data_IF_016545680656
#
_entry.id   IF_016545680656
#
_cell.length_a   1.000
_cell.length_b   1.000
_cell.length_c   1.000
_cell.angle_alpha   90.00
_cell.angle_beta   90.00
_cell.angle_gamma   90.00
#
_symmetry.space_group_name_H-M   'P 1'
#
loop_
_entity.id
_entity.type
_entity.pdbx_description
1 polymer ?
#
# COMPACT_ATOMS: atom_id res chain seq x y z
N UNK A 1 -68.49 13.28 42.46
CA UNK A 1 -67.58 12.49 42.79
C UNK A 1 -66.57 12.57 40.97
N UNK A 2 -65.70 12.95 41.23
CA UNK A 2 -64.52 13.54 40.38
C UNK A 2 -63.69 12.45 40.16
N UNK A 3 -63.86 12.05 39.09
CA UNK A 3 -62.77 11.05 38.04
C UNK A 3 -61.79 11.83 38.13
N UNK A 4 -60.59 11.18 38.91
CA UNK A 4 -59.54 12.01 38.44
C UNK A 4 -58.61 10.88 37.08
N UNK A 5 -58.51 11.52 36.16
CA UNK A 5 -57.71 10.47 35.24
C UNK A 5 -56.38 10.95 35.54
N UNK A 6 -55.71 9.63 35.95
CA UNK A 6 -54.34 9.89 35.87
C UNK A 6 -53.88 9.35 34.25
N UNK A 7 -52.52 10.64 33.49
CA UNK A 7 -51.91 10.38 32.61
C UNK A 7 -51.05 9.40 33.08
N UNK A 8 -50.55 8.77 32.51
CA UNK A 8 -49.02 8.45 32.66
C UNK A 8 -48.06 8.31 31.08
N UNK A 9 -47.19 9.48 31.96
CA UNK A 9 -46.61 9.83 31.12
C UNK A 9 -45.69 9.07 30.51
N UNK A 10 -45.51 7.95 29.26
CA UNK A 10 -44.52 7.26 28.85
C UNK A 10 -43.73 7.97 28.57
N UNK A 11 -42.65 8.11 29.20
CA UNK A 11 -41.13 8.80 28.97
C UNK A 11 -40.41 8.04 27.76
N UNK A 12 -40.56 8.16 26.58
CA UNK A 12 -39.48 7.06 25.32
C UNK A 12 -38.43 8.05 25.60
N UNK A 13 -37.51 7.40 26.31
CA UNK A 13 -35.88 8.00 26.06
C UNK A 13 -35.41 7.04 24.59
N UNK A 14 -35.08 8.46 24.07
CA UNK A 14 -34.54 7.77 22.44
C UNK A 14 -32.81 7.86 23.29
N UNK A 15 -32.91 6.56 23.38
CA UNK A 15 -31.74 6.51 22.48
C UNK A 15 -30.78 6.51 21.26
N UNK A 16 -30.47 7.32 21.17
CA UNK A 16 -29.89 7.36 19.61
C UNK A 16 -28.33 6.70 19.90
N UNK A 17 -28.43 6.16 19.35
CA UNK A 17 -27.60 5.13 19.10
C UNK A 17 -26.30 6.09 17.89
N UNK A 18 -25.25 6.55 18.30
CA UNK A 18 -24.22 7.25 17.48
C UNK A 18 -24.21 5.57 16.60
N UNK A 19 -24.00 5.46 15.85
CA UNK A 19 -23.34 4.33 14.94
C UNK A 19 -21.68 5.23 14.89
N UNK A 20 -20.80 4.82 15.39
CA UNK A 20 -19.74 5.71 15.24
C UNK A 20 -18.91 4.58 13.74
N UNK A 21 -19.75 5.03 12.31
CA UNK A 21 -18.71 4.66 11.57
C UNK A 21 -17.36 5.19 11.41
N UNK A 22 -16.64 3.76 12.44
CA UNK A 22 -15.54 3.35 12.47
C UNK A 22 -15.04 3.23 10.52
N UNK A 23 -14.65 4.65 10.23
CA UNK A 23 -13.95 4.86 8.72
C UNK A 23 -12.82 3.37 8.62
N UNK A 24 -12.95 2.57 8.40
CA UNK A 24 -12.02 1.18 8.54
C UNK A 24 -10.95 1.85 7.65
N UNK A 25 -10.19 2.82 7.77
CA UNK A 25 -9.07 3.29 7.43
C UNK A 25 -8.32 2.31 7.17
N UNK A 26 -8.16 1.49 5.63
CA UNK A 26 -7.65 0.67 5.71
C UNK A 26 -6.00 0.73 5.57
N UNK A 27 -5.42 0.50 6.53
CA UNK A 27 -3.90 1.08 6.75
C UNK A 27 -2.81 0.16 5.62
N UNK A 28 -1.99 1.53 4.96
CA UNK A 28 -1.35 0.88 4.09
C UNK A 28 -0.55 -0.26 4.53
N UNK A 29 0.09 -0.98 4.09
CA UNK A 29 0.72 -2.33 4.74
C UNK A 29 2.47 -1.13 4.27
N UNK A 30 2.38 -0.35 3.65
CA UNK A 30 4.25 -0.20 3.54
C UNK A 30 3.62 1.51 3.81
N UNK A 31 4.90 2.06 4.59
CA UNK A 31 4.93 3.44 5.34
C UNK A 31 4.82 4.59 4.25
N UNK A 32 5.41 5.63 3.75
CA UNK A 32 5.29 6.38 2.85
C UNK A 32 6.75 6.45 2.91
N UNK A 33 7.58 6.35 3.87
CA UNK A 33 9.11 6.51 4.03
C UNK A 33 9.60 5.38 3.25
N UNK A 34 8.89 3.55 3.28
CA UNK A 34 9.11 2.99 2.73
C UNK A 34 9.11 2.47 1.94
N UNK A 35 7.84 3.01 0.62
CA UNK A 35 7.58 3.42 -0.39
C UNK A 35 8.92 3.90 -1.22
N UNK A 36 9.16 5.47 -0.61
CA UNK A 36 10.29 6.12 -1.17
C UNK A 36 11.57 5.42 -0.78
N UNK A 37 11.84 4.38 -0.44
CA UNK A 37 12.90 3.59 0.20
C UNK A 37 13.56 2.91 -1.21
N UNK A 38 11.57 1.84 -1.71
CA UNK A 38 12.03 1.11 -2.53
C UNK A 38 12.07 2.12 -4.11
N UNK A 39 11.31 2.95 -4.32
CA UNK A 39 11.42 3.43 -5.62
C UNK A 39 12.98 4.06 -5.90
N UNK A 40 13.32 4.80 -4.41
CA UNK A 40 14.75 4.84 -4.77
C UNK A 40 16.03 3.94 -5.22
N UNK A 41 15.50 2.97 -4.43
CA UNK A 41 16.24 1.14 -4.53
C UNK A 41 15.79 0.86 -6.57
N UNK A 42 14.62 1.41 -6.68
CA UNK A 42 14.58 0.92 -7.79
C UNK A 42 15.00 1.28 -9.42
N UNK A 43 14.97 3.29 -9.49
CA UNK A 43 14.83 3.74 -10.30
C UNK A 43 15.70 5.24 -9.99
N UNK A 44 16.44 5.48 -8.83
CA UNK A 44 15.94 6.90 -7.79
C UNK A 44 15.03 7.40 -8.11
N UNK A 45 13.93 6.86 -7.97
CA UNK A 45 12.80 7.84 -7.90
C UNK A 45 12.78 8.69 -9.12
N UNK A 46 13.29 8.42 -10.13
CA UNK A 46 13.04 9.06 -11.76
C UNK A 46 11.84 9.21 -11.94
N UNK A 47 10.89 10.04 -12.37
CA UNK A 47 9.91 10.10 -12.61
C UNK A 47 9.71 10.40 -14.63
N UNK A 48 10.77 10.58 -15.34
CA UNK A 48 10.92 10.18 -16.33
C UNK A 48 11.21 8.98 -16.94
N UNK A 49 11.37 8.06 -16.15
CA UNK A 49 11.52 6.51 -16.18
C UNK A 49 10.29 5.98 -16.88
N UNK A 50 9.75 5.71 -17.82
CA UNK A 50 8.90 4.61 -18.66
C UNK A 50 9.20 3.12 -19.00
N UNK A 51 8.27 1.92 -19.51
CA UNK A 51 8.50 1.05 -19.74
C UNK A 51 9.84 0.72 -20.22
N UNK A 52 10.46 0.10 -20.25
CA UNK A 52 11.20 -0.84 -20.92
C UNK A 52 11.63 -2.51 -20.72
N UNK A 53 11.45 -3.03 -21.45
CA UNK A 53 10.86 -4.34 -21.69
C UNK A 53 9.64 -4.90 -21.16
N UNK A 54 9.90 -5.78 -20.11
CA UNK A 54 8.58 -6.10 -19.23
C UNK A 54 8.47 -5.26 -17.90
N UNK A 55 9.22 -4.03 -17.57
CA UNK A 55 9.22 -3.61 -16.59
C UNK A 55 8.34 -2.05 -16.59
N UNK A 56 7.81 -1.16 -16.17
CA UNK A 56 7.20 0.19 -16.31
C UNK A 56 7.13 1.27 -14.97
N UNK A 57 7.50 2.12 -15.26
CA UNK A 57 7.78 3.08 -14.47
C UNK A 57 8.49 3.11 -13.24
N UNK A 58 8.95 4.36 -12.44
CA UNK A 58 9.84 4.23 -11.07
C UNK A 58 9.88 3.17 -9.97
N UNK A 59 8.45 2.44 -9.50
CA UNK A 59 9.16 1.27 -9.11
C UNK A 59 9.24 0.23 -9.94
N UNK A 60 9.52 0.25 -11.25
CA UNK A 60 9.95 -0.64 -11.85
C UNK A 60 8.83 -2.19 -12.23
N UNK A 61 8.14 -1.88 -11.89
CA UNK A 61 6.19 -2.62 -12.01
C UNK A 61 6.33 -3.75 -13.20
N UNK A 62 6.08 -5.10 -12.91
CA UNK A 62 5.84 -6.19 -13.96
C UNK A 62 4.36 -6.11 -14.25
N UNK A 63 3.97 -6.51 -15.23
CA UNK A 63 2.70 -7.21 -15.72
C UNK A 63 1.78 -7.80 -13.90
N UNK A 64 2.32 -8.90 -14.39
CA UNK A 64 2.05 -9.32 -13.10
C UNK A 64 2.27 -9.45 -12.04
N UNK A 65 2.99 -8.43 -11.45
CA UNK A 65 2.89 -7.83 -10.12
C UNK A 65 1.97 -6.76 -9.60
N UNK A 66 1.62 -5.68 -11.50
CA UNK A 66 0.27 -5.18 -11.30
C UNK A 66 -1.09 -5.89 -10.77
N UNK A 67 -0.88 -7.45 -11.94
CA UNK A 67 -2.13 -8.09 -12.10
C UNK A 67 -2.32 -8.55 -10.80
N UNK A 68 -1.69 -9.03 -9.47
CA UNK A 68 -1.52 -9.55 -8.44
C UNK A 68 -1.92 -8.71 -7.18
N UNK A 69 -1.76 -7.14 -7.84
CA UNK A 69 -1.83 -5.92 -6.65
C UNK A 69 -3.17 -5.57 -7.00
N UNK A 70 -4.32 -6.49 -7.58
CA UNK A 70 -5.70 -6.41 -7.96
C UNK A 70 -5.79 -5.23 -9.02
N UNK A 71 -4.92 -4.88 -10.02
CA UNK A 71 -5.41 -4.39 -11.42
C UNK A 71 -5.57 -2.65 -11.31
N UNK A 72 -4.63 -2.01 -10.33
CA UNK A 72 -5.49 -0.47 -10.22
C UNK A 72 -5.13 0.19 -11.12
N UNK A 73 -5.81 1.27 -11.64
CA UNK A 73 -6.04 2.33 -13.02
C UNK A 73 -6.33 3.26 -12.32
N UNK A 74 -5.82 4.31 -13.70
CA UNK A 74 -6.20 5.47 -13.26
C UNK A 74 -8.01 6.01 -13.54
N UNK A 75 -8.07 7.11 -12.71
CA UNK A 75 -9.47 7.21 -13.21
C UNK A 75 -9.82 7.75 -14.55
N UNK A 76 -11.34 6.77 -15.09
CA UNK A 76 -11.68 6.41 -16.03
C UNK A 76 -11.21 5.54 -17.28
N UNK A 77 -9.77 4.99 -16.41
CA UNK A 77 -9.80 3.72 -17.52
C UNK A 77 -10.25 2.24 -17.03
N UNK A 78 -9.57 2.00 -17.55
CA UNK A 78 -10.52 0.10 -17.34
C UNK A 78 -9.52 -0.70 -17.14
N UNK A 79 -9.47 -1.52 -15.79
CA UNK A 79 -8.40 -2.75 -16.10
C UNK A 79 -8.08 -3.31 -17.04
N UNK A 80 -9.10 -3.82 -17.78
CA UNK A 80 -9.34 -4.59 -19.36
C UNK A 80 -8.13 -4.05 -20.68
N UNK A 81 -8.28 -3.06 -19.96
CA UNK A 81 -7.81 -2.18 -21.62
C UNK A 81 -6.62 -2.41 -21.84
N UNK A 82 -5.64 -2.36 -22.67
CA UNK A 82 -4.25 -2.70 -23.01
C UNK A 82 -3.59 -1.91 -22.36
N UNK A 83 -3.65 -0.65 -22.48
CA UNK A 83 -2.78 0.52 -21.65
C UNK A 83 -2.90 0.18 -20.51
N UNK A 84 -3.66 -0.04 -19.67
CA UNK A 84 -4.05 0.10 -18.10
C UNK A 84 -2.79 -0.13 -17.49
N UNK A 85 -1.93 -1.19 -17.91
CA UNK A 85 -1.14 -1.60 -17.24
C UNK A 85 -0.05 -0.75 -17.06
N UNK A 86 0.04 -0.23 -18.48
CA UNK A 86 1.73 1.11 -18.36
C UNK A 86 1.01 2.40 -17.90
N UNK A 87 -0.53 2.51 -18.28
CA UNK A 87 -0.39 3.89 -17.37
C UNK A 87 -0.68 3.70 -16.46
N UNK A 88 -0.82 2.87 -15.16
CA UNK A 88 -1.23 2.77 -14.10
C UNK A 88 0.29 3.35 -13.33
N UNK A 89 1.26 1.88 -14.07
CA UNK A 89 2.56 1.87 -13.62
C UNK A 89 3.44 3.14 -14.05
N UNK A 90 3.24 3.84 -15.01
CA UNK A 90 3.93 5.35 -15.46
C UNK A 90 3.56 6.69 -14.22
N UNK A 91 2.29 6.23 -13.26
CA UNK A 91 1.73 7.11 -12.95
C UNK A 91 2.50 6.78 -11.64
N UNK A 92 3.16 7.92 -10.55
CA UNK A 92 3.57 7.49 -9.50
C UNK A 92 2.75 7.31 -8.49
N UNK A 93 0.97 7.31 -8.64
CA UNK A 93 0.24 7.46 -7.33
C UNK A 93 -0.04 6.34 -7.67
N UNK A 94 -0.26 5.92 -9.49
CA UNK A 94 -1.06 5.11 -9.08
C UNK A 94 0.25 3.59 -8.76
N UNK A 95 0.96 3.48 -9.28
CA UNK A 95 2.01 2.80 -9.16
C UNK A 95 2.78 2.27 -7.59
N UNK A 96 2.27 4.01 -6.78
CA UNK A 96 2.63 3.21 -5.17
C UNK A 96 1.43 2.52 -4.50
N UNK A 97 0.59 2.62 -5.53
CA UNK A 97 -1.03 1.69 -4.91
C UNK A 97 -1.36 0.78 -5.33
N UNK A 98 -0.44 0.16 -6.74
CA UNK A 98 0.09 -1.19 -6.90
C UNK A 98 1.01 -1.68 -5.73
N UNK A 99 2.34 -0.82 -5.49
CA UNK A 99 2.89 -1.40 -4.54
C UNK A 99 2.40 -1.71 -3.08
N UNK A 100 1.43 -0.83 -2.50
CA UNK A 100 0.31 -1.36 -1.44
C UNK A 100 -0.69 -2.32 -1.76
N UNK A 101 -1.19 -2.66 -2.84
CA UNK A 101 -1.72 -3.70 -2.94
C UNK A 101 -1.29 -5.07 -3.35
N UNK A 102 0.36 -4.71 -3.99
CA UNK A 102 1.21 -5.86 -3.61
C UNK A 102 1.43 -6.37 -2.14
N UNK A 103 1.94 -5.56 -1.12
CA UNK A 103 2.01 -6.03 -0.12
C UNK A 103 0.92 -6.33 1.13
N UNK A 104 0.18 -5.87 0.25
CA UNK A 104 -1.34 -6.65 1.16
C UNK A 104 -2.10 -8.29 0.60
N UNK A 105 -1.08 -8.47 -0.55
CA UNK A 105 -1.35 -9.79 -1.20
C UNK A 105 -0.25 -10.66 -0.26
N UNK A 106 0.74 -10.33 -0.67
CA UNK A 106 2.46 -11.02 -0.44
C UNK A 106 3.13 -10.59 1.07
N UNK A 107 2.41 -9.26 1.81
CA UNK A 107 3.38 -9.55 2.83
C UNK A 107 3.36 -10.64 3.89
N UNK A 108 4.55 -10.71 4.76
CA UNK A 108 5.40 -11.69 5.66
C UNK A 108 6.89 -11.41 5.43
N UNK A 109 6.94 -12.20 6.94
CA UNK A 109 8.01 -11.53 6.90
C UNK A 109 9.07 -13.13 6.38
N UNK A 110 10.13 -12.18 5.53
CA UNK A 110 10.98 -13.09 4.85
C UNK A 110 12.09 -12.95 5.39
N UNK A 111 12.54 -12.10 6.08
CA UNK A 111 13.88 -12.17 6.80
C UNK A 111 13.99 -13.15 8.44
N UNK A 112 12.95 -13.63 8.88
CA UNK A 112 12.33 -14.45 9.83
C UNK A 112 13.09 -13.62 10.91
N UNK A 113 12.96 -12.73 11.26
CA UNK A 113 13.26 -11.92 13.02
C UNK A 113 12.01 -11.44 13.41
N UNK A 114 10.73 -12.00 12.98
CA UNK A 114 9.18 -12.10 13.57
C UNK A 114 9.13 -10.67 13.73
N UNK A 115 8.80 -9.69 12.87
CA UNK A 115 8.44 -8.33 11.79
C UNK A 115 8.25 -8.27 10.77
N UNK A 116 6.96 -8.03 10.64
CA UNK A 116 6.83 -7.82 9.30
C UNK A 116 7.21 -5.93 8.56
N UNK A 117 8.52 -5.78 7.87
CA UNK A 117 8.92 -4.41 8.25
C UNK A 117 9.22 -3.96 6.37
N UNK A 118 9.63 -2.68 6.40
CA UNK A 118 10.56 -2.37 5.08
C UNK A 118 11.49 -3.26 4.53
N UNK A 119 12.13 -3.74 5.26
CA UNK A 119 13.56 -4.78 4.69
C UNK A 119 12.69 -5.84 3.81
N UNK A 120 11.36 -6.59 4.79
CA UNK A 120 10.54 -7.59 3.90
C UNK A 120 9.83 -6.58 2.61
N UNK A 121 9.36 -5.85 2.84
CA UNK A 121 8.69 -4.93 1.74
C UNK A 121 9.47 -4.52 0.68
N UNK A 122 10.71 -4.61 0.49
CA UNK A 122 11.68 -4.46 -0.17
C UNK A 122 12.02 -5.47 -0.72
N UNK A 123 11.93 -6.80 0.07
CA UNK A 123 12.30 -8.06 -0.55
C UNK A 123 11.72 -8.32 -1.30
N UNK A 124 10.24 -8.39 -1.00
CA UNK A 124 8.56 -9.08 -1.51
C UNK A 124 9.19 -8.43 -2.91
N UNK A 125 8.82 -6.54 -2.61
CA UNK A 125 9.13 -5.96 -3.97
C UNK A 125 10.05 -6.48 -5.17
N UNK A 126 11.08 -6.73 -4.77
CA UNK A 126 12.64 -7.42 -5.39
C UNK A 126 12.36 -8.34 -5.97
N UNK A 127 12.04 -9.21 -5.20
CA UNK A 127 11.63 -10.84 -5.52
C UNK A 127 10.22 -11.84 -5.64
N UNK A 128 9.67 -11.28 -5.69
CA UNK A 128 7.97 -11.20 -5.54
C UNK A 128 7.81 -12.14 -4.71
N UNK A 129 6.89 -12.41 -4.31
CA UNK A 129 6.06 -12.60 -2.57
C UNK A 129 6.45 -14.29 -2.26
N UNK A 130 6.73 -15.15 -3.59
CA UNK A 130 7.45 -16.31 -3.13
C UNK A 130 8.61 -16.21 -3.25
N UNK A 131 9.02 -15.14 -3.74
CA UNK A 131 10.72 -15.27 -3.66
C UNK A 131 11.60 -14.71 -2.64
N UNK A 132 10.50 -14.07 -1.49
CA UNK A 132 11.25 -12.90 -0.84
C UNK A 132 12.41 -13.67 0.14
N UNK A 133 12.45 -14.85 0.42
CA UNK A 133 13.74 -15.59 1.11
C UNK A 133 14.49 -15.76 0.92
N UNK A 134 14.77 -15.60 -0.61
CA UNK A 134 16.12 -15.95 -1.43
C UNK A 134 16.87 -14.39 -1.24
N UNK A 135 18.36 -14.92 -1.61
CA UNK A 135 19.43 -13.13 -1.51
C UNK A 135 18.60 -12.31 -2.28
N UNK A 136 18.23 -10.83 -1.76
CA UNK A 136 18.55 -9.72 -2.44
C UNK A 136 19.72 -9.40 -3.05
N UNK A 137 19.97 -8.75 -3.95
CA UNK A 137 20.58 -8.23 -5.01
C UNK A 137 21.36 -7.21 -4.14
N UNK A 138 22.94 -6.99 -3.73
CA UNK A 138 23.42 -6.40 -2.64
C UNK A 138 23.39 -5.11 -2.87
N UNK A 139 23.64 -4.44 -4.19
CA UNK A 139 23.43 -3.03 -4.63
C UNK A 139 21.75 -2.52 -4.35
N UNK A 140 20.95 -3.20 -4.81
CA UNK A 140 19.53 -2.85 -4.09
C UNK A 140 19.36 -2.77 -2.69
N UNK A 141 19.51 -3.69 -2.16
CA UNK A 141 19.85 -4.24 -0.41
C UNK A 141 20.57 -2.66 0.08
N UNK A 142 21.66 -1.93 -0.47
CA UNK A 142 22.24 -1.49 -0.17
C UNK A 142 21.83 -0.20 -0.29
N UNK A 143 21.55 0.45 -0.88
CA UNK A 143 20.34 1.54 -1.18
C UNK A 143 19.06 1.64 -0.76
N UNK A 144 18.56 0.42 -0.30
CA UNK A 144 17.33 0.18 1.09
C UNK A 144 17.55 0.72 2.16
N UNK A 145 19.41 0.19 2.45
CA UNK A 145 19.61 0.46 3.90
C UNK A 145 20.05 1.49 4.48
N UNK A 146 20.49 2.54 3.30
CA UNK A 146 21.13 3.86 3.28
C UNK A 146 19.65 4.79 3.26
N UNK A 147 18.81 4.59 2.72
CA UNK A 147 17.24 5.25 2.50
C UNK A 147 17.13 5.25 3.93
N UNK A 148 16.57 4.37 4.46
CA UNK A 148 16.08 3.60 5.76
C UNK A 148 16.65 4.74 7.16
N UNK A 149 18.54 4.43 6.88
CA UNK A 149 19.42 5.20 8.08
C UNK A 149 19.05 6.48 7.92
N UNK A 150 18.75 7.19 6.76
CA UNK A 150 18.58 8.87 6.23
C UNK A 150 17.31 9.26 6.72
N UNK A 151 16.28 8.37 6.66
CA UNK A 151 15.06 8.58 7.16
C UNK A 151 14.82 8.59 8.63
N UNK A 152 15.53 7.49 9.62
CA UNK A 152 15.72 7.73 10.73
C UNK A 152 16.37 9.16 11.20
N UNK A 153 17.98 9.82 10.85
CA UNK A 153 18.33 10.29 11.57
C UNK A 153 17.75 11.65 11.14
N UNK A 154 16.87 11.59 10.10
CA UNK A 154 15.92 13.44 10.15
C UNK A 154 15.29 13.99 10.98
N UNK A 155 14.60 12.78 11.97
CA UNK A 155 13.66 13.08 12.81
C UNK A 155 14.37 13.48 14.21
N UNK A 156 15.00 14.12 14.31
CA UNK A 156 15.94 15.02 15.53
C UNK A 156 15.56 16.40 15.05
#
# INVERSE_FOLDING_TARGET
>A
MKWLVCFAGILVVLIAVNADVSHIVQENPVTEVCLRCICEASSDCDPTVRCTGEVCGMFRITWAYWSDAGKPVLQGDSPDSQSAYANCANDPQCAAATVQGYMRKFGQDCNGDGIIDCLDHAAIHKLGGYGCKNQVPIQYQSKIDQCIHHAAGTQI
#
